data_IF_537120651955
#
_entry.id   IF_537120651955
#
_cell.length_a   1.000
_cell.length_b   1.000
_cell.length_c   1.000
_cell.angle_alpha   90.00
_cell.angle_beta   90.00
_cell.angle_gamma   90.00
#
_symmetry.space_group_name_H-M   'P 1'
#
loop_
_entity.id
_entity.type
_entity.pdbx_description
1 polymer ?
#
# COMPACT_ATOMS: atom_id res chain seq x y z
N UNK A 1 -56.99 -5.36 -26.37
CA UNK A 1 -55.59 -5.29 -26.21
C UNK A 1 -54.68 -4.11 -25.94
N UNK A 2 -54.34 -3.34 -25.16
CA UNK A 2 -53.38 -2.59 -25.18
C UNK A 2 -52.03 -2.58 -24.43
N UNK A 3 -51.60 -3.54 -25.12
CA UNK A 3 -49.80 -3.24 -24.05
C UNK A 3 -49.03 -1.78 -24.05
N UNK A 4 -49.02 -1.28 -23.12
CA UNK A 4 -47.87 0.02 -22.68
C UNK A 4 -46.41 0.01 -22.35
N UNK A 5 -45.53 -1.03 -23.34
CA UNK A 5 -44.30 -1.10 -22.62
C UNK A 5 -43.70 0.44 -22.30
N UNK A 6 -43.21 0.61 -21.14
CA UNK A 6 -42.39 1.55 -20.44
C UNK A 6 -41.09 1.20 -20.73
N UNK A 7 -40.28 1.97 -21.40
CA UNK A 7 -38.75 1.22 -21.80
C UNK A 7 -37.92 2.85 -20.80
N UNK A 8 -37.68 2.11 -19.34
CA UNK A 8 -36.84 2.80 -18.38
C UNK A 8 -35.64 2.68 -19.13
N UNK A 9 -34.67 3.76 -19.33
CA UNK A 9 -33.65 4.18 -20.60
C UNK A 9 -32.64 4.42 -19.05
N UNK A 10 -32.14 3.76 -18.59
CA UNK A 10 -31.40 3.85 -17.55
C UNK A 10 -29.88 4.50 -17.92
N UNK A 11 -29.31 5.60 -18.22
CA UNK A 11 -28.31 5.84 -18.59
C UNK A 11 -27.14 6.08 -17.56
N UNK A 12 -26.39 4.49 -17.16
CA UNK A 12 -25.55 4.22 -16.30
C UNK A 12 -24.34 5.22 -17.06
N UNK A 13 -23.87 6.63 -16.71
CA UNK A 13 -23.08 7.24 -16.63
C UNK A 13 -21.79 6.22 -15.84
N UNK A 14 -20.84 5.72 -16.70
CA UNK A 14 -19.48 5.56 -15.78
C UNK A 14 -18.67 6.66 -15.71
N UNK A 15 -18.91 7.09 -14.72
CA UNK A 15 -17.80 8.28 -14.62
C UNK A 15 -16.91 7.16 -13.95
N UNK A 16 -15.55 7.15 -15.03
CA UNK A 16 -14.63 6.62 -14.69
C UNK A 16 -13.91 7.69 -13.89
N UNK A 17 -14.16 8.03 -12.85
CA UNK A 17 -12.96 8.92 -12.24
C UNK A 17 -11.81 7.61 -12.46
N UNK A 18 -10.88 8.04 -12.67
CA UNK A 18 -9.14 7.71 -12.29
C UNK A 18 -9.32 8.19 -10.66
N UNK A 19 -8.35 7.24 -10.54
CA UNK A 19 -8.26 7.63 -8.63
C UNK A 19 -7.36 8.85 -8.74
N UNK A 20 -7.75 9.92 -8.29
CA UNK A 20 -6.62 11.06 -8.02
C UNK A 20 -6.15 10.73 -6.62
N UNK A 21 -4.91 10.34 -6.44
CA UNK A 21 -4.50 10.90 -5.55
C UNK A 21 -4.86 11.79 -4.88
N UNK A 22 -5.44 11.33 -3.29
CA UNK A 22 -5.61 12.10 -2.34
C UNK A 22 -4.04 12.99 -1.31
N UNK A 23 -4.70 14.10 -1.06
CA UNK A 23 -3.87 14.89 -0.29
C UNK A 23 -3.15 13.77 1.05
N UNK A 24 -4.44 12.71 1.14
CA UNK A 24 -4.26 11.65 2.65
C UNK A 24 -3.69 10.92 2.11
N UNK A 25 -3.48 9.88 1.05
CA UNK A 25 -2.84 9.34 0.45
C UNK A 25 -1.56 9.31 0.18
N UNK A 26 -1.02 10.81 0.02
CA UNK A 26 0.06 10.93 -0.01
C UNK A 26 0.99 10.97 1.60
N UNK A 27 0.18 11.91 2.47
CA UNK A 27 0.38 11.64 3.54
C UNK A 27 1.01 10.64 4.12
N UNK A 28 -0.16 9.37 3.63
CA UNK A 28 -0.18 8.60 4.63
C UNK A 28 1.53 7.40 4.09
N UNK A 29 1.58 7.57 2.10
CA UNK A 29 2.98 7.26 2.02
C UNK A 29 4.13 7.75 2.51
N UNK A 30 3.69 9.54 3.10
CA UNK A 30 5.29 10.07 3.38
C UNK A 30 5.42 9.28 5.01
N UNK A 31 4.07 8.81 5.80
CA UNK A 31 4.59 8.49 7.08
C UNK A 31 5.19 6.64 6.88
N UNK A 32 4.13 5.69 5.98
CA UNK A 32 5.28 4.74 5.52
C UNK A 32 6.87 4.75 5.34
N UNK A 33 7.19 5.50 4.56
CA UNK A 33 8.50 6.02 4.48
C UNK A 33 8.77 6.36 4.99
N UNK A 34 8.67 7.40 6.20
CA UNK A 34 9.54 7.77 7.11
C UNK A 34 9.18 6.21 8.58
N UNK A 35 8.38 6.13 9.33
CA UNK A 35 8.63 4.68 9.63
C UNK A 35 9.68 3.83 9.91
N UNK A 36 9.67 3.44 8.48
CA UNK A 36 10.11 1.94 7.65
C UNK A 36 11.75 2.91 7.62
N UNK A 37 12.10 4.13 6.82
CA UNK A 37 13.55 4.44 7.31
C UNK A 37 14.18 4.80 8.74
N UNK A 38 13.28 4.86 9.85
CA UNK A 38 13.46 5.10 11.32
C UNK A 38 13.79 3.52 11.72
N UNK A 39 13.46 2.52 11.45
CA UNK A 39 13.66 1.19 11.93
C UNK A 39 14.90 0.66 11.27
N UNK A 40 14.92 0.86 9.60
CA UNK A 40 16.17 0.26 8.65
C UNK A 40 17.62 1.14 9.05
N UNK A 41 17.03 2.31 9.52
CA UNK A 41 18.68 3.93 9.78
C UNK A 41 18.34 3.53 11.53
N UNK A 42 18.09 2.53 12.40
CA UNK A 42 17.79 3.17 14.14
C UNK A 42 19.21 2.48 14.88
N UNK A 43 20.23 1.38 13.77
CA UNK A 43 21.26 0.90 13.99
C UNK A 43 20.57 -0.38 14.92
N UNK A 44 21.74 -1.13 16.25
CA UNK A 44 21.64 -1.81 16.74
C UNK A 44 20.20 -2.08 17.34
N UNK A 45 19.46 -0.95 17.82
CA UNK A 45 18.33 -1.15 18.66
C UNK A 45 17.09 -2.27 17.50
N UNK A 46 17.69 -1.73 16.24
CA UNK A 46 16.22 -2.68 15.34
C UNK A 46 17.22 -3.76 14.72
N UNK A 47 18.58 -4.33 15.02
CA UNK A 47 19.83 -5.43 14.39
C UNK A 47 18.36 -6.58 14.64
N UNK A 48 18.08 -7.15 15.95
CA UNK A 48 17.11 -8.45 15.63
C UNK A 48 15.75 -8.59 15.65
N UNK A 49 15.43 -7.35 14.98
CA UNK A 49 13.80 -7.20 14.55
C UNK A 49 14.50 -7.18 13.13
N UNK A 50 15.03 -6.47 12.64
CA UNK A 50 15.33 -6.49 11.20
C UNK A 50 15.84 -7.85 10.87
N UNK A 51 16.74 -9.23 11.57
CA UNK A 51 17.26 -10.14 11.13
C UNK A 51 15.66 -11.16 11.35
N UNK A 52 14.64 -10.88 12.05
CA UNK A 52 13.80 -11.95 12.32
C UNK A 52 12.71 -12.35 10.35
N UNK A 53 12.53 -13.65 10.58
CA UNK A 53 12.14 -14.33 9.55
C UNK A 53 10.54 -13.62 9.43
N UNK A 54 9.97 -13.41 8.20
CA UNK A 54 8.64 -13.52 7.99
C UNK A 54 8.56 -14.36 6.60
N UNK A 55 7.18 -14.43 6.40
CA UNK A 55 6.99 -15.02 4.99
C UNK A 55 7.20 -13.89 3.41
N UNK A 56 8.06 -14.45 2.90
CA UNK A 56 8.52 -13.64 1.91
C UNK A 56 6.77 -14.24 0.90
N UNK A 57 6.77 -12.42 0.20
CA UNK A 57 5.41 -12.13 -0.70
C UNK A 57 5.72 -11.05 -0.65
N UNK A 58 6.07 -10.29 -0.17
CA UNK A 58 6.21 -8.55 -0.84
C UNK A 58 7.26 -8.04 -1.66
N UNK A 59 6.69 -8.00 -2.84
CA UNK A 59 7.69 -7.90 -4.16
C UNK A 59 7.56 -6.26 -4.72
N UNK A 60 8.73 -5.75 -5.05
CA UNK A 60 9.01 -4.10 -4.95
C UNK A 60 8.83 -4.11 -6.34
N UNK A 61 9.08 -4.89 -7.99
CA UNK A 61 8.83 -5.09 -8.77
C UNK A 61 7.52 -5.12 -9.26
N UNK A 62 7.01 -6.36 -8.34
CA UNK A 62 5.37 -6.80 -8.99
C UNK A 62 4.63 -5.42 -8.47
N UNK A 63 4.89 -4.64 -6.92
CA UNK A 63 4.09 -3.63 -6.53
C UNK A 63 4.56 -1.94 -7.45
N UNK A 64 5.73 -2.05 -8.06
CA UNK A 64 6.01 -1.02 -9.23
C UNK A 64 4.66 -1.54 -10.55
N UNK A 65 5.01 -2.49 -10.99
CA UNK A 65 3.58 -2.50 -12.26
C UNK A 65 1.90 -2.97 -11.66
N UNK A 66 1.75 -3.13 -10.40
CA UNK A 66 0.39 -3.32 -10.31
C UNK A 66 -0.12 -2.10 -9.15
N UNK A 67 1.23 -1.68 -8.74
CA UNK A 67 0.82 -0.20 -8.16
C UNK A 67 0.11 -0.52 -6.91
N UNK A 68 -0.54 0.49 -5.96
CA UNK A 68 -0.83 0.44 -4.53
C UNK A 68 -1.05 -1.18 -4.05
N UNK A 69 -1.90 -1.95 -4.65
CA UNK A 69 -2.67 -3.44 -4.57
C UNK A 69 -1.63 -4.20 -3.93
N UNK A 70 -0.41 -4.19 -3.68
CA UNK A 70 0.16 -5.00 -3.11
C UNK A 70 0.64 -4.63 -1.63
N UNK A 71 0.48 -3.53 -1.37
CA UNK A 71 0.63 -3.27 0.17
C UNK A 71 -0.14 -3.73 1.11
N UNK A 72 -1.67 -5.02 1.00
CA UNK A 72 -2.12 -5.29 1.86
C UNK A 72 -1.06 -6.49 2.23
N UNK A 73 -0.06 -7.05 1.24
CA UNK A 73 0.39 -8.21 1.83
C UNK A 73 1.33 -7.65 2.67
N UNK A 74 2.22 -6.66 2.62
CA UNK A 74 2.97 -6.10 3.53
C UNK A 74 2.48 -5.81 4.96
N UNK A 75 0.93 -5.38 4.88
CA UNK A 75 -0.14 -5.18 5.78
C UNK A 75 -0.89 -6.52 6.69
N UNK A 76 -0.88 -7.52 5.77
CA UNK A 76 -0.80 -8.98 6.86
C UNK A 76 0.39 -9.51 7.48
N UNK A 77 1.64 -9.38 6.57
CA UNK A 77 2.99 -9.74 7.24
C UNK A 77 2.81 -8.90 8.79
N UNK A 78 2.83 -7.39 8.71
CA UNK A 78 3.57 -7.08 9.45
C UNK A 78 2.68 -6.64 10.74
N UNK A 79 1.03 -6.68 10.50
CA UNK A 79 -0.18 -7.07 11.44
C UNK A 79 -0.15 -8.97 12.48
N UNK A 80 1.09 -9.27 11.70
CA UNK A 80 1.10 -11.18 12.21
C UNK A 80 1.76 -10.89 13.05
N UNK A 81 3.02 -10.20 12.87
CA UNK A 81 4.46 -10.23 13.99
C UNK A 81 3.74 -10.15 15.39
N UNK A 82 3.89 -11.04 16.44
CA UNK A 82 3.65 -10.91 17.84
C UNK A 82 4.36 -9.71 18.69
N UNK A 83 3.78 -8.77 19.45
CA UNK A 83 4.16 -8.35 20.72
C UNK A 83 5.72 -9.03 21.36
N UNK A 84 5.38 -10.41 21.81
CA UNK A 84 5.78 -11.13 22.36
C UNK A 84 7.38 -11.81 21.81
N UNK A 85 7.67 -11.78 21.02
CA UNK A 85 8.49 -12.24 20.18
C UNK A 85 9.71 -11.04 20.30
N UNK A 86 9.13 -9.45 20.28
CA UNK A 86 10.67 -8.57 20.03
C UNK A 86 10.20 -7.58 21.50
N UNK A 87 10.86 -7.28 22.56
CA UNK A 87 10.46 -6.81 23.96
C UNK A 87 10.48 -4.81 23.58
N UNK A 88 11.31 -4.76 22.58
CA UNK A 88 10.84 -3.04 21.91
C UNK A 88 12.15 -3.28 20.37
N UNK A 89 11.57 -2.68 19.25
CA UNK A 89 10.98 -1.72 19.01
C UNK A 89 9.55 -2.08 18.08
N UNK A 90 9.06 -3.04 18.78
CA UNK A 90 7.61 -3.27 18.13
C UNK A 90 6.42 -2.38 17.39
N UNK A 91 6.25 -1.15 19.04
CA UNK A 91 5.93 -0.12 18.55
C UNK A 91 6.18 0.55 17.37
N UNK A 92 6.89 0.50 16.46
CA UNK A 92 7.09 1.14 15.05
C UNK A 92 6.71 0.58 14.31
N UNK A 93 6.83 -1.03 14.09
CA UNK A 93 6.04 -1.99 13.40
C UNK A 93 4.21 -1.60 13.44
N UNK A 94 3.92 -1.95 14.78
CA UNK A 94 2.40 -1.43 14.66
C UNK A 94 2.10 -0.45 14.22
N UNK A 95 2.80 0.98 14.36
CA UNK A 95 2.42 1.91 13.19
C UNK A 95 2.66 2.05 11.57
N UNK A 96 3.53 1.06 11.51
CA UNK A 96 3.50 0.94 9.74
C UNK A 96 2.37 0.10 9.66
N UNK A 97 1.71 -1.07 9.96
CA UNK A 97 1.08 -1.94 9.79
C UNK A 97 -0.36 -1.29 10.10
N UNK A 98 -0.42 -0.01 11.19
CA UNK A 98 -1.91 0.77 11.40
C UNK A 98 -2.03 1.17 9.94
N UNK A 99 -0.35 1.91 9.63
CA UNK A 99 -0.78 3.17 8.24
C UNK A 99 -1.29 2.63 6.93
N UNK A 100 -0.44 1.47 7.02
CA UNK A 100 -0.77 0.44 5.73
C UNK A 100 -1.76 0.23 5.48
N UNK A 101 -2.87 -0.09 6.83
CA UNK A 101 -4.22 -0.58 7.03
C UNK A 101 -5.04 0.50 5.94
N UNK A 102 -4.87 2.10 6.53
CA UNK A 102 -5.31 3.31 6.21
C UNK A 102 -5.60 3.67 4.92
N UNK A 103 -3.98 3.42 4.01
CA UNK A 103 -3.75 3.12 2.64
C UNK A 103 -4.28 2.53 2.00
N UNK A 104 -4.58 0.82 2.07
CA UNK A 104 -5.34 0.11 1.58
C UNK A 104 -6.89 0.37 1.40
N UNK A 105 -7.11 1.22 2.33
CA UNK A 105 -8.78 1.95 2.42
C UNK A 105 -8.74 2.46 0.84
N UNK A 106 -8.44 2.82 0.18
CA UNK A 106 -8.14 3.53 -1.25
C UNK A 106 -7.90 2.74 -2.06
N UNK A 107 -7.50 1.82 -1.89
CA UNK A 107 -7.12 0.81 -2.97
C UNK A 107 -7.78 -1.06 -2.43
N UNK A 108 -9.09 -1.13 -2.35
CA UNK A 108 -9.16 -2.36 -1.82
C UNK A 108 -8.86 -3.69 -2.36
N UNK A 109 -8.23 -4.52 -1.94
CA UNK A 109 -7.49 -5.59 -2.44
C UNK A 109 -7.93 -6.65 -1.68
N UNK A 110 -8.27 -8.24 -1.51
CA UNK A 110 -8.03 -9.28 -1.03
C UNK A 110 -6.87 -9.76 -1.37
N UNK A 111 -5.70 -9.71 -0.38
CA UNK A 111 -4.73 -10.21 -0.57
C UNK A 111 -4.21 -11.71 0.22
N UNK A 112 -3.60 -12.75 0.29
CA UNK A 112 -3.37 -14.43 0.55
C UNK A 112 -2.04 -14.32 0.69
N UNK A 113 -1.48 -14.12 2.00
CA UNK A 113 -0.34 -14.78 2.29
C UNK A 113 -0.10 -16.37 2.85
N UNK A 114 0.68 -16.75 2.38
CA UNK A 114 0.65 -18.16 3.00
C UNK A 114 1.72 -18.48 3.82
N UNK A 115 1.29 -18.81 5.24
CA UNK A 115 2.39 -18.77 6.22
C UNK A 115 3.10 -19.92 6.35
N UNK A 116 3.32 -20.79 5.62
CA UNK A 116 4.00 -21.93 5.28
C UNK A 116 5.14 -22.14 3.87
N UNK A 117 5.33 -20.61 3.46
CA UNK A 117 5.72 -20.69 2.22
C UNK A 117 7.27 -20.19 2.25
N UNK A 118 8.00 -19.46 1.35
CA UNK A 118 9.13 -19.02 1.42
C UNK A 118 9.40 -18.02 2.05
N UNK A 119 10.59 -17.77 3.27
CA UNK A 119 10.93 -16.91 4.30
C UNK A 119 11.55 -16.18 4.39
N UNK A 120 11.53 -14.61 4.30
CA UNK A 120 12.79 -13.22 4.38
C UNK A 120 13.21 -12.90 5.40
N UNK A 121 14.31 -12.02 5.20
CA UNK A 121 14.27 -11.22 6.63
C UNK A 121 13.33 -9.66 6.44
N UNK A 122 13.25 -9.48 7.26
CA UNK A 122 12.46 -8.09 7.67
C UNK A 122 12.93 -7.14 7.38
N UNK A 123 14.10 -7.42 7.41
CA UNK A 123 14.83 -5.78 6.50
C UNK A 123 14.65 -5.93 4.82
N UNK A 124 14.30 -6.95 4.24
CA UNK A 124 13.92 -7.00 2.80
C UNK A 124 12.52 -6.68 2.77
N UNK A 125 11.73 -6.97 3.18
CA UNK A 125 10.32 -6.96 3.23
C UNK A 125 10.24 -5.10 3.79
N UNK A 126 11.10 -4.45 4.42
CA UNK A 126 10.96 -3.18 4.77
C UNK A 126 11.53 -2.59 3.72
N UNK A 127 12.33 -2.84 2.96
CA UNK A 127 13.40 -2.19 2.10
C UNK A 127 12.69 -2.16 0.99
N UNK A 128 11.82 -3.30 0.71
CA UNK A 128 10.68 -3.72 -0.87
C UNK A 128 9.94 -2.40 -0.42
N UNK A 129 9.21 -2.06 0.41
CA UNK A 129 8.33 -1.29 1.07
C UNK A 129 8.22 -0.31 0.80
N UNK A 130 9.66 0.35 1.30
CA UNK A 130 9.86 2.00 1.23
C UNK A 130 9.99 2.25 0.03
N UNK A 131 10.41 1.34 -1.21
CA UNK A 131 11.15 1.54 -2.17
C UNK A 131 9.90 1.63 -3.10
N UNK A 132 9.07 1.04 -2.93
CA UNK A 132 7.77 1.03 -3.86
C UNK A 132 6.58 1.97 -3.08
N UNK A 133 6.98 2.68 -1.78
CA UNK A 133 5.89 3.86 -1.70
C UNK A 133 7.16 4.92 -2.24
N UNK A 134 8.02 4.80 -2.08
CA UNK A 134 8.96 6.14 -3.30
C UNK A 134 8.59 6.12 -4.31
N UNK A 135 8.42 5.25 -5.07
CA UNK A 135 7.97 5.56 -6.24
C UNK A 135 6.81 5.57 -6.76
N UNK A 136 5.23 4.77 -6.09
CA UNK A 136 4.04 5.14 -5.78
C UNK A 136 4.11 6.84 -5.77
N UNK A 137 4.89 7.25 -4.51
CA UNK A 137 4.99 8.85 -3.69
C UNK A 137 5.12 9.73 -4.81
N UNK A 138 6.34 9.39 -5.77
CA UNK A 138 7.01 10.34 -6.66
C UNK A 138 5.90 10.44 -7.95
N UNK A 139 5.16 9.61 -8.27
CA UNK A 139 4.32 9.55 -9.50
C UNK A 139 3.58 10.65 -9.66
N UNK A 140 3.44 11.46 -10.36
CA UNK A 140 2.63 12.68 -10.78
C UNK A 140 1.33 12.33 -10.29
N UNK A 141 0.44 12.87 -9.65
CA UNK A 141 -1.67 12.82 -10.13
C UNK A 141 -1.99 12.44 -11.88
N UNK A 142 -2.68 11.49 -12.32
CA UNK A 142 -2.74 11.48 -13.39
C UNK A 142 -3.09 12.69 -13.60
N UNK A 143 -2.85 13.53 -14.86
CA UNK A 143 -3.46 14.71 -15.56
C UNK A 143 -4.70 14.47 -16.06
N UNK A 144 -5.32 15.16 -14.71
CA UNK A 144 -7.05 15.42 -15.58
C UNK A 144 -6.88 15.73 -17.14
N UNK A 145 -7.53 14.74 -17.61
CA UNK A 145 -7.98 15.64 -19.37
C UNK A 145 -9.21 16.08 -19.16
N UNK A 146 -9.09 17.46 -18.70
CA UNK A 146 -9.39 18.47 -18.97
C UNK A 146 -9.57 18.88 -20.16
N UNK A 147 -10.57 18.30 -21.34
CA UNK A 147 -10.74 19.67 -22.40
C UNK A 147 -10.47 20.67 -21.78
N UNK A 148 -9.40 21.17 -22.90
CA UNK A 148 -9.09 22.80 -23.35
C UNK A 148 -7.96 23.29 -21.93
N UNK A 149 -6.72 23.61 -23.23
CA UNK A 149 -5.68 24.34 -23.43
C UNK A 149 -4.63 24.09 -22.00
N UNK A 150 -3.26 24.31 -22.72
CA UNK A 150 -1.91 24.21 -22.74
C UNK A 150 -1.86 25.07 -21.30
N UNK A 151 -1.50 24.44 -19.94
CA UNK A 151 -0.49 24.69 -19.32
C UNK A 151 -0.07 23.45 -18.33
N UNK A 152 1.29 23.18 -18.41
CA UNK A 152 2.15 22.12 -17.70
C UNK A 152 1.53 21.18 -16.73
N UNK A 153 1.50 19.92 -17.02
CA UNK A 153 1.71 19.27 -16.13
C UNK A 153 3.35 19.16 -16.19
#
# INVERSE_FOLDING_TARGET
>A
MKTVALLFSFAFVLVFTAPTKTSDETHLLRMIIDEVNKILKGGLEFQALLDSLVPAGFDQDRCRANGPKDFCIAETILSAISHTRHRIPFNNISKISRVLKQYNKFHPTNCNVKENGDEEQLHDLLTNLVNCAKVIYSRPPPCRSSQTTLELC
#
